data_IF_661344854271
#
_entry.id   IF_661344854271
#
_cell.length_a   1.000
_cell.length_b   1.000
_cell.length_c   1.000
_cell.angle_alpha   90.00
_cell.angle_beta   90.00
_cell.angle_gamma   90.00
#
_symmetry.space_group_name_H-M   'P 1'
#
loop_
_entity.id
_entity.type
_entity.pdbx_description
1 polymer ?
#
# COMPACT_ATOMS: atom_id res chain seq x y z
N UNK A 1 -21.47 -4.13 -25.77
CA UNK A 1 -20.08 -4.79 -25.52
C UNK A 1 -20.27 -6.11 -24.41
N UNK A 2 -19.26 -7.14 -24.95
CA UNK A 2 -19.45 -8.07 -24.02
C UNK A 2 -19.02 -8.29 -22.99
N UNK A 3 -20.06 -8.47 -21.80
CA UNK A 3 -19.65 -8.40 -20.41
C UNK A 3 -18.77 -9.67 -20.10
N UNK A 4 -18.85 -10.99 -20.67
CA UNK A 4 -18.14 -12.04 -20.55
C UNK A 4 -16.04 -11.86 -21.39
N UNK A 5 -16.52 -11.17 -22.24
CA UNK A 5 -15.14 -10.92 -21.84
C UNK A 5 -14.30 -10.01 -21.25
N UNK A 6 -14.80 -8.67 -20.81
CA UNK A 6 -14.43 -7.75 -19.82
C UNK A 6 -13.88 -8.19 -18.47
N UNK A 7 -15.05 -9.21 -18.08
CA UNK A 7 -15.07 -10.49 -16.59
C UNK A 7 -13.68 -11.18 -16.83
N UNK A 8 -13.56 -11.72 -18.47
CA UNK A 8 -12.58 -12.84 -18.17
C UNK A 8 -10.98 -11.76 -18.20
N UNK A 9 -11.40 -11.06 -18.97
CA UNK A 9 -9.67 -9.84 -19.08
C UNK A 9 -9.54 -9.19 -17.58
N UNK A 10 -10.37 -9.10 -16.09
CA UNK A 10 -10.27 -8.39 -15.01
C UNK A 10 -10.18 -9.77 -14.19
N UNK A 11 -10.25 -10.51 -14.27
CA UNK A 11 -9.69 -11.94 -13.75
C UNK A 11 -8.23 -12.47 -14.44
N UNK A 12 -7.89 -12.55 -15.72
CA UNK A 12 -6.37 -12.48 -16.15
C UNK A 12 -5.52 -11.47 -15.51
N UNK A 13 -6.06 -9.68 -15.45
CA UNK A 13 -5.12 -8.93 -14.97
C UNK A 13 -4.63 -9.10 -13.29
N UNK A 14 -5.86 -9.19 -12.69
CA UNK A 14 -5.90 -9.68 -11.48
C UNK A 14 -4.93 -10.76 -11.38
N UNK A 15 -5.23 -12.31 -11.88
CA UNK A 15 -4.48 -13.44 -11.65
C UNK A 15 -2.97 -12.75 -11.91
N UNK A 16 -2.58 -11.57 -12.74
CA UNK A 16 -0.69 -11.51 -13.39
C UNK A 16 -0.48 -10.85 -12.11
N UNK A 17 -1.90 -9.94 -11.35
CA UNK A 17 -0.80 -9.70 -10.45
C UNK A 17 -0.63 -9.77 -8.99
N UNK A 18 -1.44 -11.39 -8.75
CA UNK A 18 -0.77 -11.90 -7.28
C UNK A 18 0.40 -13.01 -7.82
N UNK A 19 0.55 -13.63 -9.03
CA UNK A 19 1.39 -14.89 -9.55
C UNK A 19 2.52 -14.03 -10.39
N UNK A 20 2.87 -12.55 -10.43
CA UNK A 20 3.62 -11.70 -9.74
C UNK A 20 4.10 -11.45 -8.72
N UNK A 21 3.56 -11.28 -8.21
CA UNK A 21 3.68 -11.24 -6.31
C UNK A 21 3.35 -9.99 -6.37
N UNK A 22 3.05 -9.13 -7.02
CA UNK A 22 2.76 -7.64 -6.31
C UNK A 22 1.67 -7.35 -5.62
N UNK A 23 0.86 -8.22 -5.25
CA UNK A 23 -0.34 -8.47 -4.78
C UNK A 23 -0.31 -9.47 -3.68
N UNK A 24 -0.54 -9.66 -2.11
CA UNK A 24 -0.45 -10.64 -1.82
C UNK A 24 -2.19 -10.65 -0.84
N UNK A 25 -2.35 -11.79 -0.20
CA UNK A 25 -3.46 -12.08 0.27
C UNK A 25 -4.36 -10.86 1.00
N UNK A 26 -3.86 -10.33 1.28
CA UNK A 26 -4.03 -9.11 2.19
C UNK A 26 -5.27 -8.00 0.65
N UNK A 27 -4.70 -7.99 -0.23
CA UNK A 27 -5.97 -7.26 -1.65
C UNK A 27 -6.54 -8.46 -1.40
N UNK A 28 -6.90 -9.19 -1.49
CA UNK A 28 -8.38 -10.45 -1.50
C UNK A 28 -9.11 -9.79 -0.10
N UNK A 29 -8.32 -9.66 1.41
CA UNK A 29 -9.12 -9.27 2.53
C UNK A 29 -10.00 -7.30 2.13
N UNK A 30 -9.01 -7.03 1.96
CA UNK A 30 -9.61 -5.45 0.95
C UNK A 30 -10.57 -5.35 0.08
N UNK A 31 -10.41 -6.79 -0.93
CA UNK A 31 -11.53 -6.87 -1.50
C UNK A 31 -13.03 -7.00 -1.06
N UNK A 32 -13.04 -8.42 -0.08
CA UNK A 32 -13.73 -8.80 0.67
C UNK A 32 -14.81 -7.91 1.63
N UNK A 33 -14.23 -6.52 1.84
CA UNK A 33 -14.96 -5.73 2.15
C UNK A 33 -15.56 -4.69 1.49
N UNK A 34 -15.24 -4.71 0.42
CA UNK A 34 -16.57 -4.01 -0.65
C UNK A 34 -17.73 -4.50 -0.52
N UNK A 35 -19.06 -3.63 -0.53
CA UNK A 35 -20.06 -3.99 -0.33
C UNK A 35 -20.99 -3.39 -1.55
N UNK A 36 -22.66 -3.52 -1.49
CA UNK A 36 -23.58 -3.03 -2.45
C UNK A 36 -23.48 -1.31 -1.96
N UNK A 37 -23.57 -1.19 -0.63
CA UNK A 37 -23.48 -0.20 -0.09
C UNK A 37 -22.21 1.17 -0.55
N UNK A 38 -20.27 0.14 -0.60
CA UNK A 38 -19.97 0.67 -1.46
C UNK A 38 -18.89 0.48 -2.36
N UNK A 39 -19.72 0.04 -3.50
CA UNK A 39 -19.18 -0.21 -4.80
C UNK A 39 -17.36 -0.26 -4.87
N UNK A 40 -17.26 1.07 -4.63
CA UNK A 40 -15.79 1.39 -5.18
C UNK A 40 -14.97 1.99 -3.77
N UNK A 41 -15.05 0.69 -3.03
CA UNK A 41 -14.25 1.19 -1.56
C UNK A 41 -12.88 0.72 -2.04
N UNK A 42 -12.59 -0.77 -2.74
CA UNK A 42 -11.10 -1.08 -3.43
C UNK A 42 -10.23 0.28 -4.28
N UNK A 43 -11.66 0.94 -5.12
CA UNK A 43 -10.45 1.84 -5.78
C UNK A 43 -10.09 3.17 -5.39
N UNK A 44 -11.07 3.28 -3.76
CA UNK A 44 -10.39 4.29 -3.02
C UNK A 44 -9.56 3.95 -2.22
N UNK A 45 -9.31 2.75 -1.54
CA UNK A 45 -8.23 2.58 -0.94
C UNK A 45 -7.19 2.76 -1.77
N UNK A 46 -6.88 1.73 -2.66
CA UNK A 46 -5.53 2.07 -4.03
C UNK A 46 -5.46 3.41 -4.20
N UNK A 47 -6.20 4.52 -4.46
CA UNK A 47 -6.03 5.77 -4.74
C UNK A 47 -5.58 6.92 -3.77
N UNK A 48 -5.81 6.24 -2.30
CA UNK A 48 -5.24 6.76 -1.17
C UNK A 48 -4.17 6.58 -1.21
N UNK A 49 -3.60 5.06 -1.22
CA UNK A 49 -2.63 4.66 -0.90
C UNK A 49 -1.32 4.86 -1.96
N UNK A 50 -1.53 5.09 -3.43
CA UNK A 50 -0.81 6.07 -4.27
C UNK A 50 -0.37 7.59 -3.82
N UNK A 51 -1.73 7.92 -3.14
CA UNK A 51 -1.38 9.27 -2.72
C UNK A 51 -0.32 9.84 -1.79
N UNK A 52 -0.59 9.01 -0.35
CA UNK A 52 0.35 8.75 0.47
C UNK A 52 1.75 8.03 0.16
N UNK A 53 1.62 6.65 -0.30
CA UNK A 53 3.24 6.61 -1.19
C UNK A 53 3.79 7.43 -2.02
N UNK A 54 3.12 8.13 -2.89
CA UNK A 54 4.11 9.11 -3.27
C UNK A 54 4.39 10.21 -2.77
N UNK A 55 3.93 10.95 -1.70
CA UNK A 55 4.60 12.00 -0.84
C UNK A 55 5.28 11.45 0.15
N UNK A 56 5.31 10.12 0.09
CA UNK A 56 6.63 9.75 1.23
C UNK A 56 7.65 9.33 0.57
N UNK A 57 7.73 8.88 -0.86
CA UNK A 57 8.85 9.17 -1.55
C UNK A 57 9.22 9.95 -1.84
N UNK A 58 8.37 11.52 -2.32
CA UNK A 58 9.27 12.25 -2.50
C UNK A 58 9.86 13.26 -1.37
N UNK A 59 9.25 13.17 -0.17
CA UNK A 59 9.79 13.36 1.20
C UNK A 59 11.01 12.83 1.57
N UNK A 60 11.02 11.73 0.99
CA UNK A 60 12.46 10.49 1.15
C UNK A 60 13.21 11.22 0.61
N UNK A 61 13.20 11.64 -1.05
CA UNK A 61 13.97 11.89 -2.44
C UNK A 61 14.28 13.46 -1.30
N UNK A 62 13.90 14.19 -0.82
CA UNK A 62 14.42 15.44 -0.54
C UNK A 62 15.04 15.34 1.04
N UNK A 63 14.64 14.16 1.78
CA UNK A 63 15.51 14.10 2.89
C UNK A 63 16.78 13.15 2.54
N UNK A 64 17.30 12.54 1.62
CA UNK A 64 18.15 12.33 1.04
C UNK A 64 19.50 13.11 0.18
N UNK A 65 18.59 14.15 -0.25
CA UNK A 65 19.70 15.18 -0.25
C UNK A 65 20.09 16.29 0.29
N UNK A 66 19.91 16.29 1.91
CA UNK A 66 20.22 17.05 3.31
C UNK A 66 21.40 16.81 3.52
N UNK A 67 22.10 17.30 3.99
CA UNK A 67 23.55 16.95 5.35
C UNK A 67 23.23 17.71 6.77
N UNK A 68 23.63 16.81 7.66
CA UNK A 68 24.20 15.63 7.71
C UNK A 68 23.44 14.75 7.24
N UNK A 69 23.38 13.55 6.67
CA UNK A 69 22.51 12.25 6.67
C UNK A 69 22.19 11.68 7.60
N UNK A 70 20.27 11.80 7.98
CA UNK A 70 19.83 11.46 8.85
C UNK A 70 19.19 9.80 8.58
N UNK A 71 20.22 8.75 8.71
CA UNK A 71 19.37 7.44 8.38
C UNK A 71 18.20 7.36 9.61
N UNK A 72 17.92 7.72 10.57
CA UNK A 72 16.84 7.20 11.57
C UNK A 72 15.60 8.22 10.94
N UNK A 73 15.81 9.21 10.43
CA UNK A 73 14.53 9.97 9.35
C UNK A 73 14.21 9.08 8.72
N UNK A 74 15.38 8.43 7.13
CA UNK A 74 15.07 7.60 6.68
C UNK A 74 14.73 6.19 6.84
N UNK A 75 15.28 6.17 8.10
CA UNK A 75 14.47 4.47 8.22
C UNK A 75 12.61 4.50 8.78
N UNK A 76 12.41 5.94 9.39
CA UNK A 76 10.71 6.42 9.91
C UNK A 76 9.81 6.34 8.46
N UNK A 77 10.48 6.93 7.31
CA UNK A 77 9.65 7.12 6.18
C UNK A 77 9.35 5.62 5.67
N UNK A 78 10.35 4.69 5.60
CA UNK A 78 10.09 3.50 5.08
C UNK A 78 8.94 2.98 6.12
N UNK A 79 9.44 2.80 7.02
CA UNK A 79 8.17 2.03 8.08
C UNK A 79 7.28 2.46 7.71
N UNK A 80 6.53 3.84 7.60
CA UNK A 80 5.54 4.17 7.57
C UNK A 80 5.07 3.73 6.20
N UNK A 81 5.86 4.00 4.92
CA UNK A 81 5.94 2.76 3.54
C UNK A 81 5.36 1.97 3.84
N UNK A 82 6.26 1.13 4.44
CA UNK A 82 6.07 -0.48 4.68
C UNK A 82 4.57 -0.50 5.44
N UNK A 83 4.19 -0.11 6.08
CA UNK A 83 2.19 -0.17 6.74
C UNK A 83 1.72 -0.25 6.02
N UNK A 84 1.91 1.41 5.03
CA UNK A 84 0.65 1.77 3.92
C UNK A 84 0.88 0.11 3.06
N UNK A 85 2.09 -0.14 2.64
CA UNK A 85 2.18 -1.45 1.88
C UNK A 85 1.31 -2.87 2.35
N UNK A 86 1.71 -3.12 3.58
CA UNK A 86 1.07 -4.33 4.09
C UNK A 86 -0.44 -4.07 4.70
N UNK A 87 -1.31 -3.11 4.54
CA UNK A 87 -2.26 -2.42 4.64
C UNK A 87 -3.09 -3.10 3.10
N UNK A 88 -2.65 -2.56 1.80
CA UNK A 88 -3.00 -3.18 0.86
C UNK A 88 -2.63 -4.14 0.33
N UNK A 89 -1.78 -4.91 0.65
CA UNK A 89 -0.81 -6.41 -0.04
C UNK A 89 -0.02 -5.62 -0.98
N UNK A 90 0.80 -4.58 -1.07
CA UNK A 90 1.88 -4.17 -2.37
C UNK A 90 2.86 -4.95 -1.98
N UNK A 91 2.97 -6.46 -1.94
CA UNK A 91 4.13 -7.04 -1.37
C UNK A 91 5.52 -6.97 -1.98
N UNK A 92 5.78 -6.76 -3.28
CA UNK A 92 6.78 -6.06 -3.56
C UNK A 92 7.43 -4.80 -3.19
N UNK A 93 6.50 -4.02 -3.19
CA UNK A 93 7.01 -2.33 -2.62
C UNK A 93 7.37 -2.33 -1.14
N UNK A 94 6.68 -3.39 -0.31
CA UNK A 94 6.84 -3.83 1.04
C UNK A 94 8.14 -4.69 1.24
N UNK A 95 8.95 -5.58 0.38
CA UNK A 95 10.04 -5.92 0.30
C UNK A 95 11.16 -4.62 0.37
N UNK A 96 11.27 -4.21 -0.76
CA UNK A 96 12.19 -2.67 -1.33
C UNK A 96 11.96 -1.87 0.18
N UNK A 97 10.83 -1.83 0.95
CA UNK A 97 10.47 -0.75 2.26
C UNK A 97 11.56 -1.37 3.37
N UNK A 98 12.28 -2.50 3.35
CA UNK A 98 12.63 -3.61 3.99
C UNK A 98 13.55 -3.70 3.90
N UNK A 99 14.09 -3.82 2.69
CA UNK A 99 15.89 -3.79 1.78
C UNK A 99 16.19 -2.71 2.12
N UNK A 100 15.43 -1.93 1.94
CA UNK A 100 15.36 0.25 2.40
C UNK A 100 16.42 0.08 3.63
N UNK A 101 15.63 -0.54 4.32
CA UNK A 101 15.85 0.03 6.23
C UNK A 101 16.97 -1.14 6.42
N UNK A 102 16.94 -2.24 6.16
CA UNK A 102 18.39 -3.15 6.23
C UNK A 102 19.70 -2.16 5.88
N UNK A 103 19.84 -1.64 4.82
CA UNK A 103 21.06 -0.83 4.36
C UNK A 103 20.99 0.60 5.27
N UNK A 104 19.92 0.91 5.83
CA UNK A 104 19.72 1.85 7.09
C UNK A 104 21.08 1.90 8.06
N UNK A 105 20.59 0.11 8.56
CA UNK A 105 20.82 0.07 9.55
C UNK A 105 22.57 -0.19 9.31
N UNK A 106 22.56 -1.04 8.13
CA UNK A 106 24.04 -0.53 8.04
C UNK A 106 24.76 0.66 7.47
N UNK A 107 23.91 1.48 7.30
CA UNK A 107 24.49 3.24 7.50
C UNK A 107 25.25 3.18 5.68
N UNK A 108 24.55 2.65 5.01
CA UNK A 108 24.84 2.21 3.77
C UNK A 108 24.12 2.91 2.85
N UNK A 109 24.54 4.69 2.50
CA UNK A 109 23.95 5.37 1.36
C UNK A 109 23.22 4.47 0.17
N UNK A 110 24.51 4.09 -0.49
CA UNK A 110 24.57 3.31 -2.00
C UNK A 110 23.34 2.54 -1.68
N UNK A 111 23.54 1.60 -0.84
CA UNK A 111 22.30 0.93 -0.19
C UNK A 111 21.10 1.14 -0.18
N UNK A 112 20.95 2.46 0.48
CA UNK A 112 19.56 3.35 0.50
C UNK A 112 19.44 3.58 -0.81
N UNK A 113 19.94 4.86 -1.94
CA UNK A 113 19.55 5.09 -2.74
C UNK A 113 19.05 3.97 -3.97
N UNK A 114 20.06 2.73 -3.81
CA UNK A 114 19.86 1.79 -5.08
C UNK A 114 18.72 0.88 -4.65
N UNK A 115 17.72 0.51 -3.13
CA UNK A 115 16.90 0.02 -2.89
C UNK A 115 15.02 1.23 -2.85
N UNK A 116 15.58 2.69 -2.62
CA UNK A 116 14.94 3.63 -3.50
C UNK A 116 14.86 3.27 -4.44
N UNK A 117 15.36 3.05 -5.91
CA UNK A 117 14.89 3.51 -6.79
C UNK A 117 14.48 1.79 -7.63
N UNK A 118 14.73 1.32 -7.42
CA UNK A 118 13.87 0.31 -7.32
C UNK A 118 12.11 -0.10 -6.45
N UNK A 119 12.32 0.57 -5.60
CA UNK A 119 10.90 0.38 -4.79
C UNK A 119 10.08 1.61 -5.65
N UNK A 120 10.92 3.06 -6.12
CA UNK A 120 9.87 3.60 -7.26
C UNK A 120 9.43 2.57 -8.91
N UNK A 121 10.25 1.96 -9.25
CA UNK A 121 10.11 1.26 -9.96
C UNK A 121 8.85 0.25 -10.05
N UNK A 122 8.90 -0.59 -8.68
CA UNK A 122 7.80 -1.37 -8.64
C UNK A 122 6.84 -0.24 -8.08
N UNK A 123 6.68 0.76 -7.11
CA UNK A 123 5.37 1.45 -7.09
C UNK A 123 4.56 1.93 -8.69
N UNK A 124 5.70 2.35 -9.73
CA UNK A 124 4.55 2.78 -11.12
C UNK A 124 4.52 1.55 -11.80
N UNK A 125 5.16 0.34 -10.96
CA UNK A 125 4.71 -0.83 -12.05
C UNK A 125 3.17 -1.39 -11.38
N UNK A 126 2.96 -1.42 -9.78
CA UNK A 126 1.75 -1.57 -9.27
C UNK A 126 0.36 -0.90 -9.84
N UNK A 127 0.93 0.39 -9.87
CA UNK A 127 0.22 1.80 -10.22
C UNK A 127 -0.05 1.34 -11.69
N UNK A 128 0.39 1.27 -12.82
CA UNK A 128 -0.05 1.01 -14.13
C UNK A 128 -1.02 -0.14 -13.84
N UNK A 129 -0.31 -0.86 -13.44
CA UNK A 129 -1.34 -2.40 -13.37
C UNK A 129 -2.50 -2.31 -12.68
N UNK A 130 -2.73 -1.91 -11.90
CA UNK A 130 -3.84 -1.26 -10.92
C UNK A 130 -5.03 -0.40 -11.64
N UNK A 131 -4.64 0.63 -12.31
CA UNK A 131 -5.06 1.52 -12.97
C UNK A 131 -5.90 0.21 -14.50
N UNK A 132 -4.96 -0.37 -14.73
CA UNK A 132 -5.58 -1.46 -15.97
C UNK A 132 -6.32 -1.97 -15.40
N UNK A 133 -6.57 -2.55 -14.22
CA UNK A 133 -7.69 -3.50 -13.55
C UNK A 133 -8.79 -2.54 -13.42
N UNK A 134 -8.97 -1.87 -12.84
CA UNK A 134 -9.79 -0.73 -12.17
C UNK A 134 -10.32 -0.40 -13.98
N UNK A 135 -9.72 -0.13 -14.37
CA UNK A 135 -10.71 0.68 -16.01
C UNK A 135 -11.42 -0.59 -16.50
N UNK A 136 -10.99 -1.88 -16.72
CA UNK A 136 -11.84 -2.74 -17.22
C UNK A 136 -12.77 -3.60 -16.18
N UNK A 137 -12.77 -3.19 -14.81
CA UNK A 137 -13.40 -3.72 -13.97
C UNK A 137 -14.79 -2.86 -13.46
N UNK A 138 -14.68 -1.37 -13.74
CA UNK A 138 -15.40 -0.49 -13.50
C UNK A 138 -16.24 -0.11 -14.89
N UNK A 139 -17.85 -0.39 -14.31
CA UNK A 139 -18.59 -0.17 -15.64
C UNK A 139 -19.20 1.85 -16.01
N UNK A 140 -18.16 2.42 -15.43
CA UNK A 140 -18.07 3.61 -15.64
C UNK A 140 -17.09 4.17 -15.45
N UNK A 141 -17.01 5.57 -16.42
CA UNK A 141 -15.46 6.26 -16.44
C UNK A 141 -14.90 6.68 -15.36
N UNK A 142 -13.27 5.90 -15.35
CA UNK A 142 -12.90 6.17 -14.05
C UNK A 142 -13.20 7.57 -13.33
N UNK A 143 -13.50 7.79 -12.39
CA UNK A 143 -13.79 8.56 -11.47
C UNK A 143 -12.74 9.40 -11.90
N UNK A 144 -12.48 10.83 -11.99
CA UNK A 144 -11.43 11.69 -12.64
C UNK A 144 -9.90 12.25 -11.76
N UNK A 145 -10.28 11.35 -10.34
CA UNK A 145 -9.28 11.04 -9.58
C UNK A 145 -7.89 10.68 -10.31
N UNK A 146 -7.55 9.79 -11.54
CA UNK A 146 -6.69 9.20 -11.57
C UNK A 146 -5.72 10.00 -12.81
N UNK A 147 -6.66 11.15 -14.01
CA UNK A 147 -6.17 12.44 -14.13
C UNK A 147 -5.15 13.28 -14.06
N UNK A 148 -3.58 13.64 -13.70
CA UNK A 148 -2.77 14.20 -13.98
C UNK A 148 -2.55 15.09 -13.23
N UNK A 149 -1.15 15.47 -12.73
CA UNK A 149 -0.62 16.46 -11.69
C UNK A 149 -1.15 17.50 -11.18
N UNK A 150 -1.32 18.14 -9.92
CA UNK A 150 -1.78 19.39 -9.33
C UNK A 150 -3.24 18.61 -8.73
N UNK A 151 -3.55 18.39 -7.42
CA UNK A 151 -4.62 18.97 -6.90
C UNK A 151 -4.16 18.11 -4.90
N UNK A 152 -3.58 19.43 -4.66
CA UNK A 152 -3.43 19.97 -2.94
C UNK A 152 -5.14 20.26 -2.66
N UNK A 153 -5.39 19.70 -1.68
CA UNK A 153 -7.00 20.54 -1.00
C UNK A 153 -8.02 19.38 -1.33
N UNK A 154 -8.69 18.82 -0.81
CA UNK A 154 -9.11 18.32 0.70
C UNK A 154 -9.36 17.08 1.10
N UNK A 155 -8.78 16.08 1.75
CA UNK A 155 -9.31 15.20 2.80
C UNK A 155 -8.26 14.83 3.91
N UNK A 156 -8.12 16.14 4.59
CA UNK A 156 -7.89 15.64 6.17
C UNK A 156 -9.15 15.63 7.25
N UNK A 157 -9.37 14.36 7.24
CA UNK A 157 -10.16 13.42 8.22
C UNK A 157 -9.99 11.69 7.57
N UNK A 158 -9.15 11.40 7.32
CA UNK A 158 -8.50 9.54 7.18
C UNK A 158 -7.34 9.15 7.84
N UNK A 159 -6.60 10.10 7.73
CA UNK A 159 -5.44 9.81 8.92
C UNK A 159 -5.34 9.17 10.27
N UNK A 160 -6.22 9.44 10.93
CA UNK A 160 -6.69 8.75 11.84
C UNK A 160 -7.46 7.45 12.25
N UNK A 161 -8.56 6.86 11.35
CA UNK A 161 -8.82 5.85 11.04
C UNK A 161 -8.24 4.71 10.99
N UNK A 162 -7.50 4.22 10.08
CA UNK A 162 -6.58 3.24 9.34
C UNK A 162 -5.37 3.12 10.67
N UNK A 163 -4.99 4.02 11.55
CA UNK A 163 -4.26 3.99 12.67
C UNK A 163 -4.84 3.53 13.91
N UNK A 164 -6.10 3.76 13.56
CA UNK A 164 -7.23 3.72 15.14
C UNK A 164 -7.59 2.13 14.93
N UNK A 165 -7.97 1.14 13.89
CA UNK A 165 -8.65 0.29 13.93
C UNK A 165 -7.40 -1.15 14.04
N UNK A 166 -5.95 -0.91 13.65
CA UNK A 166 -4.80 -1.48 14.19
C UNK A 166 -4.46 -1.25 15.30
N UNK A 167 -4.27 -0.46 15.90
CA UNK A 167 -4.01 -0.41 17.48
C UNK A 167 -5.22 -0.69 17.92
N UNK A 168 -6.28 -0.84 18.17
CA UNK A 168 -7.62 -1.77 18.42
C UNK A 168 -7.56 -3.05 18.61
N UNK A 169 -7.42 -3.63 17.58
CA UNK A 169 -7.00 -5.34 17.19
C UNK A 169 -5.90 -5.83 18.48
N UNK A 170 -4.67 -5.03 19.10
CA UNK A 170 -3.76 -5.22 20.07
C UNK A 170 -4.17 -5.20 21.01
N UNK A 171 -5.32 -4.66 21.59
CA UNK A 171 -5.93 -4.67 23.22
C UNK A 171 -6.99 -5.91 23.53
N UNK A 172 -7.09 -6.71 22.28
CA UNK A 172 -8.09 -8.01 22.54
C UNK A 172 -7.06 -9.01 22.76
N UNK A 173 -6.25 -9.21 23.87
CA UNK A 173 -5.19 -10.49 24.17
C UNK A 173 -6.90 -11.55 25.18
N UNK A 174 -6.76 -13.05 24.91
CA UNK A 174 -7.21 -13.75 25.35
C UNK A 174 -7.55 -13.94 26.54
N UNK A 175 -8.89 -13.51 27.09
CA UNK A 175 -9.13 -13.56 28.59
C UNK A 175 -9.57 -15.22 29.02
N UNK A 176 -8.64 -15.72 29.86
CA UNK A 176 -9.44 -17.19 30.24
C UNK A 176 -8.84 -18.61 30.32
N UNK A 177 -7.87 -18.57 30.78
CA UNK A 177 -7.26 -19.74 30.99
C UNK A 177 -7.06 -19.85 32.46
N UNK A 178 -7.23 -20.13 33.39
CA UNK A 178 -7.50 -20.52 35.08
C UNK A 178 -7.57 -21.98 35.28
N UNK A 179 -6.88 -22.56 35.20
CA UNK A 179 -6.33 -23.57 36.35
C UNK A 179 -6.88 -23.82 36.79
N UNK A 180 -7.40 -25.25 37.29
CA UNK A 180 -8.21 -26.08 38.57
C UNK A 180 -7.29 -26.10 39.35
N UNK A 181 -7.70 -25.95 40.68
CA UNK A 181 -6.72 -26.73 41.53
C UNK A 181 -7.54 -27.89 42.34
N UNK A 182 -6.31 -29.35 42.34
CA UNK A 182 -6.89 -30.26 43.53
C UNK A 182 -7.37 -30.03 44.46
N UNK A 183 -8.22 -31.01 45.18
CA UNK A 183 -8.80 -31.72 46.26
C UNK A 183 -9.18 -33.39 46.20
#
# INVERSE_FOLDING_TARGET
>A
MDYSNLRRQAASLKKGLFDQGHLDEQFRQVEDLQDEASPNFVEEVVVVFFKDSGRLISNLEQALEKYPRDFNRWDAYMQQLKGSCSSIGASRMKNECMSFRDNCGQRSVEGCMGSLQKLKREHAILRQKLESYFQVTLEAPPCQSWCHDRWIISINLLTDVCMFTMQLLRQVGPAGAATRPAM
#
